data_IF_839342362296
#
_entry.id   IF_839342362296
#
_cell.length_a   1.000
_cell.length_b   1.000
_cell.length_c   1.000
_cell.angle_alpha   90.00
_cell.angle_beta   90.00
_cell.angle_gamma   90.00
#
_symmetry.space_group_name_H-M   'P 1'
#
loop_
_entity.id
_entity.type
_entity.pdbx_description
1 polymer ?
#
# COMPACT_ATOMS: atom_id res chain seq x y z
N UNK A 1 18.86 -9.15 -60.39
CA UNK A 1 19.04 -8.32 -58.98
C UNK A 1 17.69 -8.94 -58.39
N UNK A 2 17.47 -10.22 -58.27
CA UNK A 2 16.54 -10.62 -57.31
C UNK A 2 16.61 -12.21 -56.37
N UNK A 3 17.67 -12.34 -56.38
CA UNK A 3 18.52 -13.48 -55.41
C UNK A 3 19.58 -13.19 -54.37
N UNK A 4 19.19 -12.09 -54.19
CA UNK A 4 20.32 -11.41 -53.06
C UNK A 4 19.43 -11.11 -51.78
N UNK A 5 18.01 -11.58 -51.66
CA UNK A 5 17.68 -11.02 -50.03
C UNK A 5 16.78 -12.21 -49.50
N UNK A 6 16.96 -13.49 -50.03
CA UNK A 6 16.31 -14.62 -49.52
C UNK A 6 17.37 -15.29 -48.85
N UNK A 7 18.72 -14.87 -48.34
CA UNK A 7 19.65 -15.17 -48.00
C UNK A 7 19.50 -14.52 -46.38
N UNK A 8 19.11 -13.40 -46.01
CA UNK A 8 18.95 -12.77 -44.54
C UNK A 8 17.82 -13.33 -44.20
N UNK A 9 16.78 -13.96 -44.61
CA UNK A 9 15.87 -13.97 -43.61
C UNK A 9 16.01 -15.37 -42.65
N UNK A 10 16.84 -16.12 -42.99
CA UNK A 10 17.22 -17.35 -42.41
C UNK A 10 17.87 -17.46 -41.30
N UNK A 11 19.05 -16.28 -41.23
CA UNK A 11 19.76 -16.01 -40.14
C UNK A 11 19.11 -15.61 -38.88
N UNK A 12 18.09 -15.22 -38.82
CA UNK A 12 17.61 -14.19 -37.76
C UNK A 12 16.33 -15.61 -36.53
N UNK A 13 16.31 -16.11 -37.15
CA UNK A 13 15.10 -17.30 -37.03
C UNK A 13 15.73 -18.16 -35.83
N UNK A 14 17.53 -18.33 -36.16
CA UNK A 14 18.22 -19.18 -34.89
C UNK A 14 17.62 -18.33 -33.59
N UNK A 15 17.82 -17.58 -33.26
CA UNK A 15 18.02 -17.12 -31.74
C UNK A 15 16.67 -16.85 -30.63
N UNK A 16 15.39 -16.97 -31.58
CA UNK A 16 14.22 -16.46 -30.73
C UNK A 16 13.69 -18.12 -30.48
N UNK A 17 14.49 -18.80 -30.51
CA UNK A 17 13.73 -20.55 -29.60
C UNK A 17 14.15 -20.94 -28.51
N UNK A 18 14.56 -20.48 -28.14
CA UNK A 18 14.65 -21.02 -26.33
C UNK A 18 13.99 -20.46 -25.00
N UNK A 19 13.06 -19.25 -25.62
CA UNK A 19 12.16 -18.14 -24.37
C UNK A 19 10.68 -18.77 -24.19
N UNK A 20 10.02 -20.18 -24.74
CA UNK A 20 8.99 -20.18 -25.06
C UNK A 20 8.44 -22.11 -23.70
N UNK A 21 9.63 -22.26 -22.80
CA UNK A 21 9.62 -22.47 -21.53
C UNK A 21 9.31 -22.52 -20.28
N UNK A 22 8.20 -21.25 -20.30
CA UNK A 22 8.01 -21.18 -19.11
C UNK A 22 6.84 -21.88 -18.69
N UNK A 23 6.64 -22.95 -17.97
CA UNK A 23 6.44 -24.30 -17.85
C UNK A 23 4.80 -23.16 -16.62
N UNK A 24 3.27 -23.19 -17.22
CA UNK A 24 2.75 -23.03 -16.86
C UNK A 24 2.30 -24.38 -14.60
N UNK A 25 2.60 -23.51 -14.22
CA UNK A 25 2.58 -23.90 -12.50
C UNK A 25 1.12 -23.77 -12.20
N UNK A 26 0.24 -24.49 -12.95
CA UNK A 26 -1.19 -24.45 -12.28
C UNK A 26 -1.22 -25.15 -11.29
N UNK A 27 -0.73 -24.22 -9.95
CA UNK A 27 -1.31 -24.77 -8.95
C UNK A 27 -1.14 -23.58 -7.96
N UNK A 28 -1.84 -22.41 -8.18
CA UNK A 28 -2.71 -21.72 -7.20
C UNK A 28 -4.03 -22.47 -6.62
N UNK A 29 -4.15 -23.31 -5.63
CA UNK A 29 -5.32 -23.48 -5.12
C UNK A 29 -6.18 -22.48 -4.48
N UNK A 30 -7.29 -22.07 -4.66
CA UNK A 30 -7.76 -20.89 -4.08
C UNK A 30 -8.00 -21.21 -2.42
N UNK A 31 -7.20 -20.33 -1.52
CA UNK A 31 -7.79 -20.48 -0.37
C UNK A 31 -9.13 -20.48 0.16
N UNK A 32 -9.72 -21.72 0.62
CA UNK A 32 -11.19 -21.51 0.87
C UNK A 32 -11.04 -20.81 2.62
N UNK A 33 -11.83 -19.57 2.11
CA UNK A 33 -12.01 -18.69 3.05
C UNK A 33 -12.96 -19.47 4.35
N UNK A 34 -12.65 -19.64 5.52
CA UNK A 34 -13.27 -19.84 6.29
C UNK A 34 -14.37 -18.77 6.76
N UNK A 35 -15.32 -18.76 6.17
CA UNK A 35 -16.63 -17.73 7.13
C UNK A 35 -17.66 -18.75 7.87
N UNK A 36 -16.67 -18.96 9.42
CA UNK A 36 -17.45 -19.62 10.33
C UNK A 36 -16.46 -19.60 11.67
N UNK A 37 -17.67 -19.33 12.59
CA UNK A 37 -17.46 -18.96 14.25
C UNK A 37 -16.99 -17.38 14.69
N UNK A 38 -18.19 -17.19 15.11
CA UNK A 38 -18.34 -16.71 16.05
C UNK A 38 -19.40 -15.70 16.75
N UNK A 39 -20.63 -16.82 16.45
CA UNK A 39 -21.73 -16.17 17.40
C UNK A 39 -21.10 -16.78 19.20
N UNK A 40 -20.66 -15.33 19.18
CA UNK A 40 -20.10 -15.24 20.99
C UNK A 40 -21.57 -14.72 21.62
N UNK A 41 -22.46 -15.53 21.78
CA UNK A 41 -23.59 -14.05 23.09
C UNK A 41 -22.55 -13.56 24.27
N UNK A 42 -22.06 -12.37 24.48
CA UNK A 42 -21.63 -11.71 25.51
C UNK A 42 -23.00 -11.96 26.89
N UNK A 43 -23.33 -13.05 27.48
CA UNK A 43 -23.83 -12.75 28.52
C UNK A 43 -23.03 -11.91 29.92
N UNK A 44 -23.25 -10.67 30.19
CA UNK A 44 -22.46 -9.69 30.86
C UNK A 44 -22.44 -10.41 31.99
N UNK A 45 -21.89 -10.97 32.85
CA UNK A 45 -21.82 -11.27 34.19
C UNK A 45 -20.68 -10.19 34.97
N UNK A 46 -21.41 -9.20 35.69
CA UNK A 46 -20.55 -8.31 36.74
C UNK A 46 -20.32 -9.10 37.89
N UNK A 47 -19.29 -9.79 37.69
CA UNK A 47 -18.59 -10.28 38.99
C UNK A 47 -16.89 -10.23 38.63
N UNK A 48 -16.56 -8.87 39.49
CA UNK A 48 -15.07 -8.62 39.24
C UNK A 48 -14.09 -9.42 40.24
N UNK A 49 -14.57 -10.73 39.65
CA UNK A 49 -13.40 -11.88 39.67
C UNK A 49 -11.97 -11.10 39.29
N UNK A 50 -11.06 -11.35 39.59
CA UNK A 50 -9.55 -10.76 39.72
C UNK A 50 -9.12 -12.11 39.14
N UNK A 51 -8.94 -12.31 37.84
CA UNK A 51 -8.40 -13.55 37.27
C UNK A 51 -7.10 -13.26 37.50
N UNK A 52 -6.08 -13.41 38.25
CA UNK A 52 -4.93 -13.96 38.09
C UNK A 52 -4.36 -15.39 36.65
N UNK A 53 -4.29 -14.73 35.97
CA UNK A 53 -3.19 -15.16 34.66
C UNK A 53 -1.69 -14.98 34.53
N UNK A 54 -1.87 -16.84 35.56
CA UNK A 54 -0.50 -17.21 35.77
C UNK A 54 -0.23 -17.77 34.82
N UNK A 55 0.70 -16.79 33.82
CA UNK A 55 2.02 -17.09 32.27
C UNK A 55 2.82 -17.97 32.42
N UNK A 56 2.81 -18.97 32.99
CA UNK A 56 4.08 -20.08 32.90
C UNK A 56 4.95 -19.28 31.64
N UNK A 57 5.93 -18.68 31.89
CA UNK A 57 6.67 -18.64 31.20
C UNK A 57 7.68 -19.94 30.80
N UNK A 58 6.84 -20.67 29.46
CA UNK A 58 8.02 -21.73 28.94
C UNK A 58 8.97 -20.93 27.93
N UNK A 59 9.98 -21.52 28.08
CA UNK A 59 11.43 -21.07 27.44
C UNK A 59 11.65 -20.22 25.75
N UNK A 60 10.29 -20.43 24.83
CA UNK A 60 10.08 -20.70 23.84
C UNK A 60 8.81 -20.02 23.43
N UNK A 61 9.31 -18.45 23.25
CA UNK A 61 8.38 -17.54 22.64
C UNK A 61 9.04 -17.29 21.27
N UNK A 62 7.90 -17.82 20.76
CA UNK A 62 7.61 -17.49 18.70
C UNK A 62 7.54 -16.55 19.07
N UNK A 63 7.90 -15.41 17.63
CA UNK A 63 7.47 -14.15 17.35
C UNK A 63 5.76 -13.75 17.65
N UNK A 64 5.39 -14.58 16.98
CA UNK A 64 3.74 -14.49 17.28
C UNK A 64 3.19 -14.57 18.47
N UNK A 65 3.35 -15.17 19.78
CA UNK A 65 2.54 -15.24 20.77
C UNK A 65 3.26 -14.13 21.23
N UNK A 66 4.35 -13.18 21.00
CA UNK A 66 4.34 -11.80 21.72
C UNK A 66 4.05 -11.23 21.07
N UNK A 67 3.21 -10.37 19.45
CA UNK A 67 2.39 -9.68 19.00
C UNK A 67 1.10 -9.84 19.68
N UNK A 68 0.70 -11.59 19.47
CA UNK A 68 -0.93 -11.47 20.19
C UNK A 68 -1.45 -11.06 21.55
N UNK A 69 -0.02 -11.13 22.51
CA UNK A 69 -0.05 -10.36 23.74
C UNK A 69 -0.06 -9.19 23.81
N UNK A 70 0.59 -8.41 22.77
CA UNK A 70 0.66 -6.88 22.84
C UNK A 70 -0.72 -6.44 22.48
N UNK A 71 -1.40 -7.41 21.42
CA UNK A 71 -2.27 -6.85 20.83
C UNK A 71 -3.80 -6.92 22.02
N UNK A 72 -3.92 -7.71 22.91
CA UNK A 72 -4.80 -7.75 23.99
C UNK A 72 -4.59 -6.94 25.19
N UNK A 73 -3.40 -6.59 25.25
CA UNK A 73 -2.35 -6.09 26.27
C UNK A 73 -3.05 -4.52 25.57
N UNK A 74 -3.08 -4.03 24.32
CA UNK A 74 -3.92 -2.52 23.51
C UNK A 74 -5.23 -2.52 23.51
N UNK A 75 -6.17 -3.44 23.53
CA UNK A 75 -7.33 -4.20 23.44
C UNK A 75 -7.43 -3.63 25.14
N UNK A 76 -6.93 -3.98 25.67
CA UNK A 76 -7.76 -3.89 26.93
C UNK A 76 -7.21 -2.34 27.74
N UNK A 77 -6.29 -1.64 26.84
CA UNK A 77 -5.59 -0.16 27.12
C UNK A 77 -4.65 -0.35 28.07
N UNK A 78 -4.03 -1.70 28.61
CA UNK A 78 -3.11 -1.30 29.44
C UNK A 78 -1.86 -1.20 28.58
N UNK A 79 -1.01 -1.62 27.17
CA UNK A 79 -0.34 -1.24 26.62
C UNK A 79 -0.23 0.15 25.86
N UNK A 80 -0.11 0.85 26.05
CA UNK A 80 0.14 2.49 25.12
C UNK A 80 1.25 3.02 25.93
N UNK A 81 2.44 2.21 25.90
CA UNK A 81 3.47 3.30 26.75
C UNK A 81 4.86 2.96 25.61
N UNK A 82 5.26 3.78 24.62
CA UNK A 82 6.16 3.94 24.28
C UNK A 82 6.91 3.77 25.26
N UNK A 83 8.27 3.39 25.22
CA UNK A 83 9.43 3.25 26.59
C UNK A 83 9.64 4.80 27.41
N UNK A 84 8.70 4.75 28.09
CA UNK A 84 8.97 5.82 29.49
C UNK A 84 10.27 5.22 30.15
N UNK A 85 11.77 6.20 29.37
CA UNK A 85 12.44 6.43 30.28
C UNK A 85 12.15 6.72 31.55
N UNK A 86 12.57 5.86 32.96
CA UNK A 86 12.87 5.58 34.16
C UNK A 86 13.15 7.46 34.26
N UNK A 87 12.21 7.62 35.16
CA UNK A 87 12.35 9.86 35.62
C UNK A 87 13.87 9.32 36.65
N UNK A 88 13.98 8.57 37.07
CA UNK A 88 15.57 8.42 37.88
C UNK A 88 16.55 8.46 36.91
N UNK A 89 16.58 8.60 35.19
CA UNK A 89 17.68 8.40 34.26
C UNK A 89 17.86 9.89 33.65
N UNK A 90 16.92 11.21 33.58
CA UNK A 90 17.33 12.09 32.88
C UNK A 90 17.38 13.55 34.11
N UNK A 91 18.32 13.73 34.36
CA UNK A 91 19.10 14.95 34.59
C UNK A 91 20.68 14.47 34.52
N UNK A 92 20.63 14.72 32.79
CA UNK A 92 22.28 14.84 32.34
C UNK A 92 22.59 16.00 33.40
N UNK A 93 23.96 16.38 33.49
CA UNK A 93 24.79 17.22 34.31
C UNK A 93 24.48 18.64 33.32
N UNK A 94 24.35 18.81 31.99
CA UNK A 94 24.24 19.71 31.33
C UNK A 94 22.67 20.49 31.14
N UNK A 95 21.88 20.02 31.88
CA UNK A 95 20.46 20.38 32.09
C UNK A 95 20.41 21.95 32.59
N UNK A 96 21.03 22.88 32.22
CA UNK A 96 21.17 24.10 32.39
C UNK A 96 19.76 24.54 33.19
N UNK A 97 19.21 25.10 34.18
CA UNK A 97 17.69 25.75 34.59
C UNK A 97 17.78 26.89 33.15
N UNK A 98 17.05 26.34 32.72
CA UNK A 98 16.25 27.19 31.29
C UNK A 98 15.20 27.87 31.62
N UNK A 99 15.25 29.15 32.29
CA UNK A 99 14.57 30.21 32.36
C UNK A 99 13.51 29.86 30.91
N UNK A 100 12.44 30.10 31.74
CA UNK A 100 11.14 30.04 30.57
C UNK A 100 11.67 30.98 29.84
N UNK A 101 12.08 31.12 28.33
CA UNK A 101 12.16 31.84 27.49
C UNK A 101 10.36 32.28 26.80
N UNK A 102 9.82 33.71 27.14
CA UNK A 102 8.52 33.69 26.63
C UNK A 102 8.73 34.13 24.93
N UNK A 103 9.25 32.33 24.54
CA UNK A 103 8.85 32.21 23.04
C UNK A 103 7.98 32.25 21.95
N UNK A 104 7.15 33.34 21.96
CA UNK A 104 5.46 33.76 21.47
C UNK A 104 5.34 35.06 21.34
N UNK A 105 5.06 35.03 19.59
CA UNK A 105 4.50 36.45 19.51
C UNK A 105 3.75 37.37 20.38
N UNK A 106 3.73 38.93 20.22
CA UNK A 106 3.10 39.48 21.32
C UNK A 106 2.40 39.64 20.70
N UNK A 107 0.90 39.65 21.41
CA UNK A 107 -0.57 39.67 21.06
C UNK A 107 -0.63 40.41 19.73
N UNK A 108 -1.00 40.04 18.78
CA UNK A 108 -1.41 40.26 17.51
C UNK A 108 -2.84 39.65 17.35
N UNK A 109 -3.89 40.66 16.79
CA UNK A 109 -4.82 40.28 17.08
C UNK A 109 -5.02 39.52 15.63
N UNK A 110 -5.22 37.86 16.02
CA UNK A 110 -5.59 37.35 14.73
C UNK A 110 -6.82 37.43 14.11
N UNK A 111 -6.61 37.87 13.00
CA UNK A 111 -8.12 38.25 11.74
C UNK A 111 -8.14 36.31 11.47
N UNK A 112 -9.07 36.20 11.89
CA UNK A 112 -9.72 35.01 10.76
C UNK A 112 -9.12 34.72 9.82
N UNK A 113 -8.50 33.43 9.56
CA UNK A 113 -8.23 33.28 8.37
C UNK A 113 -9.60 32.89 6.98
N UNK A 114 -9.35 33.32 5.86
CA UNK A 114 -10.92 32.88 4.99
C UNK A 114 -11.12 30.98 5.01
N UNK A 115 -12.16 31.01 5.19
CA UNK A 115 -12.31 29.45 5.67
C UNK A 115 -13.27 29.21 4.18
N UNK A 116 -12.85 27.94 3.92
CA UNK A 116 -13.06 27.20 2.43
C UNK A 116 -15.10 26.94 3.08
N UNK A 117 -15.57 27.47 2.06
CA UNK A 117 -17.34 27.20 2.26
C UNK A 117 -17.31 25.70 2.02
N UNK A 118 -18.08 25.43 2.82
CA UNK A 118 -18.41 23.98 2.99
C UNK A 118 -19.22 23.40 1.86
N UNK A 119 -20.25 24.30 1.13
CA UNK A 119 -21.01 24.08 0.19
C UNK A 119 -20.31 24.28 -1.22
N UNK A 120 -19.79 23.27 -1.53
CA UNK A 120 -18.88 22.97 -3.11
C UNK A 120 -20.25 22.76 -4.12
N UNK A 121 -20.77 24.19 -4.70
CA UNK A 121 -21.41 23.49 -5.67
C UNK A 121 -21.36 22.38 -6.62
N UNK A 122 -21.55 20.99 -6.98
CA UNK A 122 -21.10 20.20 -8.44
C UNK A 122 -20.79 20.81 -9.15
N UNK A 123 -19.61 21.13 -9.54
CA UNK A 123 -18.63 21.46 -10.84
C UNK A 123 -19.02 20.31 -11.59
N UNK A 124 -20.00 20.76 -12.96
CA UNK A 124 -20.03 20.01 -14.04
C UNK A 124 -19.06 20.23 -14.89
N UNK A 125 -17.97 19.59 -15.39
CA UNK A 125 -17.34 19.98 -16.48
C UNK A 125 -17.77 19.65 -17.41
N UNK A 126 -17.62 20.61 -18.20
CA UNK A 126 -18.12 20.30 -19.75
C UNK A 126 -17.22 18.86 -20.21
N UNK A 127 -17.66 18.10 -20.92
CA UNK A 127 -17.13 17.21 -21.77
C UNK A 127 -15.78 17.74 -23.05
N UNK A 128 -14.86 17.53 -21.89
CA UNK A 128 -13.44 18.34 -22.93
C UNK A 128 -13.22 18.16 -25.06
N UNK A 129 -13.54 16.60 -24.68
CA UNK A 129 -13.22 15.98 -26.02
C UNK A 129 -14.76 14.81 -26.49
N UNK A 130 -15.09 14.74 -27.55
CA UNK A 130 -15.69 14.16 -27.96
C UNK A 130 -15.91 12.71 -28.03
N UNK A 131 -14.60 12.22 -28.29
CA UNK A 131 -14.20 10.98 -29.29
C UNK A 131 -12.69 11.06 -28.33
N UNK A 132 -11.76 9.78 -28.39
CA UNK A 132 -10.80 9.60 -28.26
C UNK A 132 -9.47 10.45 -29.10
N UNK A 133 -8.46 10.89 -28.88
CA UNK A 133 -7.55 11.46 -30.22
C UNK A 133 -6.83 10.22 -30.75
N UNK A 134 -6.54 10.05 -31.97
CA UNK A 134 -5.56 8.86 -32.10
C UNK A 134 -4.02 9.72 -32.02
N UNK A 135 -3.62 8.20 -31.80
CA UNK A 135 -1.99 8.46 -31.20
C UNK A 135 -1.05 8.03 -32.48
N UNK A 136 0.16 8.53 -32.34
CA UNK A 136 1.02 8.42 -33.65
C UNK A 136 1.30 7.00 -33.54
N UNK A 137 1.90 6.08 -34.71
CA UNK A 137 2.19 4.94 -34.88
C UNK A 137 3.15 4.46 -34.26
N UNK A 138 4.31 5.55 -34.20
CA UNK A 138 5.07 5.03 -33.30
C UNK A 138 5.42 4.75 -31.74
N UNK A 139 4.14 5.85 -31.42
CA UNK A 139 4.33 5.49 -29.94
C UNK A 139 2.84 4.89 -29.33
N UNK A 140 2.60 4.70 -30.60
CA UNK A 140 1.79 3.00 -30.63
C UNK A 140 2.67 1.64 -30.10
N UNK A 141 3.85 1.54 -31.45
CA UNK A 141 4.73 0.71 -31.37
C UNK A 141 5.24 0.58 -30.04
N UNK A 142 5.44 1.43 -29.35
CA UNK A 142 6.46 2.25 -27.68
C UNK A 142 5.70 1.04 -27.20
N UNK A 143 4.16 1.78 -26.95
CA UNK A 143 3.28 0.68 -26.21
C UNK A 143 2.88 -0.54 -25.83
N UNK A 144 3.31 -1.02 -27.46
CA UNK A 144 2.96 -2.17 -27.16
C UNK A 144 4.23 -3.29 -26.84
N UNK A 145 5.41 -2.45 -27.17
CA UNK A 145 6.97 -3.05 -26.43
C UNK A 145 6.82 -3.43 -24.93
N UNK A 146 6.08 -2.33 -24.14
CA UNK A 146 5.70 -2.50 -22.99
C UNK A 146 5.04 -3.22 -22.18
N UNK A 147 4.44 -4.20 -23.11
CA UNK A 147 3.05 -5.80 -22.52
C UNK A 147 4.14 -6.19 -21.74
N UNK A 148 5.23 -6.55 -22.37
CA UNK A 148 5.66 -8.15 -21.42
C UNK A 148 5.88 -7.71 -20.12
N UNK A 149 6.09 -6.12 -19.71
CA UNK A 149 6.63 -5.79 -18.44
C UNK A 149 5.24 -5.18 -17.50
N UNK A 150 4.16 -5.41 -18.11
CA UNK A 150 2.64 -5.21 -17.51
C UNK A 150 1.88 -5.95 -17.16
N UNK A 151 1.14 -6.20 -16.59
CA UNK A 151 -0.01 -7.33 -16.38
C UNK A 151 -0.86 -7.52 -17.41
N UNK A 152 -0.93 -8.66 -17.84
CA UNK A 152 -1.70 -9.22 -18.61
C UNK A 152 -3.26 -8.59 -18.89
N UNK A 153 -3.96 -8.35 -17.42
CA UNK A 153 -5.32 -7.84 -17.59
C UNK A 153 -4.97 -6.48 -18.17
N UNK A 154 -4.33 -5.32 -18.56
CA UNK A 154 -4.30 -4.06 -19.00
C UNK A 154 -3.84 -4.36 -20.78
N UNK A 155 -3.34 -5.36 -20.98
CA UNK A 155 -3.37 -6.17 -22.26
C UNK A 155 -4.49 -5.11 -23.59
N UNK A 156 -5.41 -5.70 -23.27
CA UNK A 156 -6.62 -5.15 -23.66
C UNK A 156 -7.29 -3.80 -24.38
N UNK A 157 -6.78 -3.13 -22.99
CA UNK A 157 -6.61 -1.47 -23.25
C UNK A 157 -5.69 -1.08 -24.28
N UNK A 158 -4.35 -1.83 -24.52
CA UNK A 158 -3.16 -0.83 -24.78
C UNK A 158 -3.90 -1.52 -26.67
N UNK A 159 -4.63 -2.96 -26.65
CA UNK A 159 -5.13 -3.51 -28.34
C UNK A 159 -5.82 -2.58 -28.76
N UNK A 160 -6.79 -1.73 -27.81
CA UNK A 160 -7.69 -1.03 -28.71
C UNK A 160 -7.80 0.33 -28.37
N UNK A 161 -6.24 0.75 -29.16
CA UNK A 161 -5.92 2.16 -28.67
C UNK A 161 -6.00 2.80 -30.17
N UNK A 162 -6.88 4.26 -30.35
CA UNK A 162 -6.98 4.36 -31.62
C UNK A 162 -6.02 4.81 -32.25
N UNK A 163 -5.26 5.04 -33.22
CA UNK A 163 -3.89 5.16 -33.83
C UNK A 163 -4.02 5.83 -35.32
N UNK A 164 -2.99 6.87 -35.74
CA UNK A 164 -3.24 6.96 -36.92
C UNK A 164 -1.62 7.10 -37.85
N UNK A 165 -2.21 6.14 -39.36
CA UNK A 165 -1.17 5.78 -40.02
C UNK A 165 -0.24 6.74 -40.55
N UNK A 166 -0.14 8.30 -40.33
CA UNK A 166 0.41 9.33 -40.52
C UNK A 166 1.89 9.88 -39.93
#
# INVERSE_FOLDING_TARGET
>A
MSMLIDILEDEIISDYKDITNIENDENCKPEQRIDNLLNGESKNTENGEDINITLEMGNNKTRENVKKVNQILREKGKSYLGHRQPAEQSRTFQDTQRSESKIGPSFHVYTDLPIRPTAIQPVVFPRLFKERLPIKNTKFDHLQQLKPVIPSDCWTFYDNLPHSDK
#
